data_IF_092538254521
#
_entry.id   IF_092538254521
#
_cell.length_a   1.000
_cell.length_b   1.000
_cell.length_c   1.000
_cell.angle_alpha   90.00
_cell.angle_beta   90.00
_cell.angle_gamma   90.00
#
_symmetry.space_group_name_H-M   'P 1'
#
loop_
_entity.id
_entity.type
_entity.pdbx_description
1 polymer ?
#
# COMPACT_ATOMS: atom_id res chain seq x y z
N UNK A 1 -18.71 47.87 20.53
CA UNK A 1 -17.44 47.18 20.94
C UNK A 1 -17.78 45.42 21.43
N UNK A 2 -16.92 44.89 19.90
CA UNK A 2 -17.39 43.91 19.92
C UNK A 2 -16.34 42.78 20.22
N UNK A 3 -16.69 42.05 20.69
CA UNK A 3 -15.83 40.46 20.74
C UNK A 3 -16.41 39.40 20.55
N UNK A 4 -16.85 38.60 19.30
CA UNK A 4 -17.00 37.16 19.07
C UNK A 4 -15.91 36.53 19.45
N UNK A 5 -15.87 35.51 20.08
CA UNK A 5 -14.81 34.70 20.39
C UNK A 5 -15.13 33.07 19.59
N UNK A 6 -15.14 33.20 18.46
CA UNK A 6 -15.58 31.82 17.33
C UNK A 6 -14.48 30.89 18.03
N UNK A 7 -14.28 30.25 18.90
CA UNK A 7 -13.45 29.06 19.15
C UNK A 7 -14.07 27.84 18.36
N UNK A 8 -13.79 27.80 16.55
CA UNK A 8 -14.42 26.63 15.84
C UNK A 8 -13.13 25.03 16.52
N UNK A 9 -13.37 24.78 17.36
CA UNK A 9 -13.20 23.53 17.68
C UNK A 9 -13.50 22.76 16.75
N UNK A 10 -12.91 22.50 15.78
CA UNK A 10 -12.80 21.17 14.41
C UNK A 10 -12.39 19.52 15.40
N UNK A 11 -13.45 19.24 15.97
CA UNK A 11 -13.70 17.62 16.32
C UNK A 11 -13.41 16.75 15.04
N UNK A 12 -12.35 16.26 15.07
CA UNK A 12 -11.73 15.44 14.04
C UNK A 12 -12.35 14.16 14.12
N UNK A 13 -13.34 13.46 13.45
CA UNK A 13 -14.48 12.26 13.83
C UNK A 13 -13.56 11.04 13.96
N UNK A 14 -13.69 10.45 15.30
CA UNK A 14 -12.99 9.32 15.73
C UNK A 14 -13.28 8.12 14.87
N UNK A 15 -14.37 7.82 13.61
CA UNK A 15 -14.91 6.92 13.22
C UNK A 15 -14.29 6.85 11.53
N UNK A 16 -13.38 7.43 11.16
CA UNK A 16 -13.43 8.11 9.56
C UNK A 16 -12.63 6.19 9.37
N UNK A 17 -12.64 5.37 10.08
CA UNK A 17 -11.65 3.89 9.91
C UNK A 17 -12.92 2.96 9.52
N UNK A 18 -14.36 3.21 10.35
CA UNK A 18 -15.46 2.21 9.63
C UNK A 18 -15.85 1.56 8.74
N UNK A 19 -15.70 2.92 7.47
CA UNK A 19 -16.43 2.72 6.43
C UNK A 19 -15.47 2.38 5.12
N UNK A 20 -14.23 2.01 5.32
CA UNK A 20 -13.28 1.17 4.44
C UNK A 20 -13.21 -0.67 4.32
N UNK A 21 -13.92 -0.82 5.43
CA UNK A 21 -14.23 -2.45 5.45
C UNK A 21 -15.91 -3.28 5.15
N UNK A 22 -15.84 -2.24 3.81
CA UNK A 22 -17.59 -3.33 3.35
C UNK A 22 -17.09 -3.58 1.58
N UNK A 23 -16.10 -2.64 1.13
CA UNK A 23 -16.21 -3.27 -0.61
C UNK A 23 -15.67 -4.00 -1.22
N UNK A 24 -15.19 -5.34 -0.41
CA UNK A 24 -14.58 -6.47 -1.16
C UNK A 24 -14.57 -7.66 -0.71
N UNK A 25 -15.57 -8.33 -0.43
CA UNK A 25 -16.31 -9.95 -0.81
C UNK A 25 -16.83 -9.97 -2.28
N UNK A 26 -16.33 -10.84 -2.77
CA UNK A 26 -16.50 -11.35 -4.18
C UNK A 26 -15.30 -11.68 -5.61
N UNK A 27 -14.71 -12.73 -5.26
CA UNK A 27 -14.57 -13.01 -6.43
C UNK A 27 -13.26 -14.18 -6.66
N UNK A 28 -13.87 -15.39 -6.20
CA UNK A 28 -12.62 -17.03 -6.51
C UNK A 28 -13.51 -17.13 -7.56
N UNK A 29 -12.98 -16.49 -8.59
CA UNK A 29 -12.70 -17.13 -9.94
C UNK A 29 -11.37 -17.70 -10.71
N UNK A 30 -11.12 -19.30 -10.25
CA UNK A 30 -9.41 -20.16 -11.12
C UNK A 30 -9.79 -19.50 -12.44
N UNK A 31 -8.92 -19.60 -13.25
CA UNK A 31 -8.63 -19.58 -14.48
C UNK A 31 -7.73 -21.22 -14.34
N UNK A 32 -8.21 -22.37 -15.26
CA UNK A 32 -7.32 -23.62 -15.19
C UNK A 32 -7.29 -23.02 -17.11
N UNK A 33 -5.81 -23.16 -17.44
CA UNK A 33 -5.48 -23.09 -19.05
C UNK A 33 -4.84 -23.85 -19.28
N UNK A 34 -5.09 -25.31 -19.69
CA UNK A 34 -4.24 -26.35 -20.05
C UNK A 34 -3.61 -25.91 -21.40
N UNK A 35 -3.36 -27.06 -22.29
CA UNK A 35 -2.41 -27.20 -23.44
C UNK A 35 -1.54 -26.18 -24.27
N UNK A 36 -0.53 -26.45 -23.72
CA UNK A 36 0.85 -26.79 -25.18
C UNK A 36 0.76 -27.42 -25.78
N UNK A 37 0.74 -26.63 -27.35
CA UNK A 37 0.80 -27.68 -28.69
C UNK A 37 2.00 -26.79 -29.39
N UNK A 38 3.66 -27.61 -29.45
CA UNK A 38 4.37 -27.14 -30.32
C UNK A 38 4.03 -27.40 -31.91
N UNK A 39 4.30 -26.31 -32.59
CA UNK A 39 5.04 -27.02 -33.90
C UNK A 39 4.60 -25.81 -35.10
N UNK A 40 5.90 -24.92 -35.92
CA UNK A 40 5.64 -24.72 -36.98
C UNK A 40 7.06 -23.43 -37.43
N UNK A 41 7.79 -24.36 -38.33
CA UNK A 41 8.88 -22.97 -38.39
C UNK A 41 8.13 -22.49 -40.02
N UNK A 42 8.46 -20.89 -40.21
CA UNK A 42 9.05 -20.54 -41.35
C UNK A 42 9.74 -18.68 -41.49
N UNK A 43 10.67 -19.34 -42.07
CA UNK A 43 11.85 -17.96 -42.12
C UNK A 43 10.87 -17.49 -43.65
N UNK A 44 10.69 -15.73 -43.56
CA UNK A 44 10.99 -14.90 -44.66
C UNK A 44 11.49 -13.47 -44.28
N UNK A 45 12.43 -13.34 -44.87
CA UNK A 45 13.07 -11.84 -45.25
C UNK A 45 12.87 -10.43 -45.05
N UNK A 46 13.14 -9.62 -44.68
CA UNK A 46 13.60 -7.80 -44.80
C UNK A 46 12.25 -7.50 -45.48
N UNK A 47 12.15 -5.73 -44.96
CA UNK A 47 12.23 -4.63 -45.51
C UNK A 47 13.27 -3.78 -44.18
N UNK A 48 14.32 -3.24 -44.59
CA UNK A 48 14.11 -1.58 -43.86
C UNK A 48 13.21 -0.95 -44.51
N UNK A 49 12.20 -0.70 -43.54
CA UNK A 49 11.78 1.36 -43.92
C UNK A 49 11.98 2.08 -42.89
N UNK A 50 13.20 3.24 -43.24
CA UNK A 50 13.30 4.38 -42.50
C UNK A 50 12.00 5.17 -42.38
N UNK A 51 12.02 6.17 -41.83
CA UNK A 51 10.98 7.35 -41.70
C UNK A 51 10.14 7.25 -40.54
N UNK A 52 10.73 7.56 -39.23
CA UNK A 52 9.27 8.67 -38.24
C UNK A 52 10.18 9.25 -36.92
N UNK A 53 11.02 10.10 -37.41
CA UNK A 53 10.19 11.31 -36.49
C UNK A 53 9.83 10.86 -34.90
N UNK A 54 11.35 11.65 -34.21
CA UNK A 54 11.20 12.85 -32.86
C UNK A 54 9.95 12.38 -32.12
N UNK A 55 9.66 12.32 -30.97
CA UNK A 55 8.31 12.44 -30.14
C UNK A 55 8.80 11.45 -28.72
N UNK A 56 10.17 11.05 -28.10
CA UNK A 56 10.49 10.52 -27.23
C UNK A 56 11.07 10.49 -25.61
N UNK A 57 11.23 12.41 -25.37
CA UNK A 57 11.48 12.67 -24.47
C UNK A 57 10.17 12.97 -23.61
N UNK A 58 9.14 12.76 -23.27
CA UNK A 58 8.10 13.04 -22.52
C UNK A 58 7.65 12.04 -21.61
N UNK A 59 8.41 10.68 -21.96
CA UNK A 59 7.35 9.67 -21.53
C UNK A 59 8.61 8.95 -19.88
N UNK A 60 10.01 9.20 -20.13
CA UNK A 60 10.86 9.32 -19.16
C UNK A 60 10.63 10.00 -17.85
N UNK A 61 10.33 10.79 -17.72
CA UNK A 61 9.73 11.84 -16.42
C UNK A 61 8.47 11.33 -15.58
N UNK A 62 7.90 11.22 -16.64
CA UNK A 62 6.09 10.46 -15.78
C UNK A 62 7.10 8.80 -15.13
N UNK A 63 7.77 8.35 -16.11
CA UNK A 63 8.25 6.57 -15.42
C UNK A 63 8.62 7.17 -14.18
N UNK A 64 10.29 8.03 -14.33
CA UNK A 64 11.25 8.00 -13.19
C UNK A 64 10.10 8.65 -12.02
N UNK A 65 9.14 9.11 -11.88
CA UNK A 65 7.80 9.85 -10.78
C UNK A 65 7.02 8.50 -10.09
N UNK A 66 6.87 7.77 -11.28
CA UNK A 66 6.33 6.49 -10.75
C UNK A 66 7.19 5.50 -10.14
N UNK A 67 8.73 5.29 -10.76
CA UNK A 67 9.17 4.56 -9.66
C UNK A 67 9.96 4.92 -8.66
N UNK A 68 9.82 6.11 -8.60
CA UNK A 68 10.26 6.78 -7.25
C UNK A 68 9.14 6.54 -6.15
N UNK A 69 7.98 6.95 -6.27
CA UNK A 69 6.75 6.31 -5.38
C UNK A 69 6.62 5.62 -4.90
N UNK A 70 6.76 4.60 -6.33
CA UNK A 70 7.29 2.44 -5.43
C UNK A 70 8.04 2.40 -5.15
N UNK A 71 9.24 2.71 -5.13
CA UNK A 71 10.37 2.33 -4.01
C UNK A 71 10.24 3.31 -2.69
N UNK A 72 9.59 4.44 -2.94
CA UNK A 72 9.26 5.04 -1.36
C UNK A 72 8.00 4.24 -0.54
N UNK A 73 7.02 3.65 -1.23
CA UNK A 73 6.28 2.88 -0.71
C UNK A 73 6.28 1.57 0.01
N UNK A 74 7.40 0.84 -1.20
CA UNK A 74 8.42 -0.49 -0.61
C UNK A 74 9.32 0.04 0.62
N UNK A 75 9.93 0.68 0.98
CA UNK A 75 10.83 1.53 2.15
C UNK A 75 9.34 1.51 3.02
N UNK A 76 8.39 2.11 2.85
CA UNK A 76 7.61 2.23 4.16
C UNK A 76 6.84 0.82 4.29
N UNK A 77 6.51 -0.08 3.52
CA UNK A 77 6.20 -1.28 3.90
C UNK A 77 7.09 -2.18 4.14
N UNK A 78 9.06 -2.14 3.63
CA UNK A 78 9.80 -2.87 4.55
C UNK A 78 9.95 -2.70 6.06
N UNK A 79 9.91 -1.23 6.37
CA UNK A 79 9.96 -0.85 7.71
C UNK A 79 9.02 -1.69 8.92
N UNK A 80 7.67 -1.41 7.98
CA UNK A 80 6.53 -1.90 9.21
C UNK A 80 6.59 -3.70 9.30
N UNK A 81 7.28 -4.38 7.37
CA UNK A 81 8.19 -5.51 7.90
C UNK A 81 8.65 -5.55 9.03
N UNK A 82 9.56 -5.04 9.28
CA UNK A 82 10.82 -5.27 10.46
C UNK A 82 10.32 -4.79 11.72
N UNK A 83 9.56 -3.97 11.70
CA UNK A 83 8.89 -3.68 13.46
C UNK A 83 8.08 -4.61 13.61
N UNK A 84 7.19 -5.33 12.83
CA UNK A 84 6.60 -6.37 12.88
C UNK A 84 7.40 -7.60 13.28
N UNK A 85 8.27 -8.02 12.51
CA UNK A 85 9.39 -8.62 12.89
C UNK A 85 9.61 -8.48 14.65
N UNK A 86 10.59 -7.08 15.04
CA UNK A 86 10.95 -7.26 16.34
C UNK A 86 9.31 -7.01 17.09
N UNK A 87 8.55 -6.99 16.67
CA UNK A 87 7.12 -7.08 17.55
C UNK A 87 7.30 -9.03 17.87
N UNK A 88 6.80 -9.81 16.88
CA UNK A 88 6.67 -11.25 16.78
C UNK A 88 8.01 -12.02 17.85
N UNK A 89 9.38 -11.17 17.60
CA UNK A 89 10.18 -11.91 17.87
C UNK A 89 10.51 -11.39 19.57
N UNK A 90 9.99 -10.10 19.74
CA UNK A 90 9.77 -10.17 21.35
C UNK A 90 8.92 -10.60 21.98
N UNK A 91 7.96 -11.25 21.19
CA UNK A 91 6.53 -11.69 22.18
C UNK A 91 6.65 -12.46 23.34
N UNK A 92 6.39 -12.26 24.58
CA UNK A 92 6.44 -12.72 25.76
C UNK A 92 7.60 -12.01 27.00
N UNK A 93 8.82 -11.40 26.23
CA UNK A 93 9.03 -10.24 26.41
C UNK A 93 8.21 -8.88 27.07
N UNK A 94 8.84 -8.09 28.26
CA UNK A 94 8.41 -6.91 29.11
C UNK A 94 8.52 -5.53 27.40
N UNK A 95 9.00 -5.99 26.60
CA UNK A 95 9.01 -4.85 25.17
C UNK A 95 8.13 -5.18 24.31
N UNK A 96 7.27 -7.00 24.39
CA UNK A 96 6.41 -6.97 23.18
C UNK A 96 5.26 -5.69 22.89
N UNK A 97 4.87 -5.38 24.01
CA UNK A 97 3.70 -4.20 23.94
C UNK A 97 4.30 -2.95 23.26
N UNK A 98 5.66 -2.51 23.21
CA UNK A 98 6.05 -1.49 22.63
C UNK A 98 6.17 -1.39 21.61
N UNK A 99 6.98 -2.99 21.03
CA UNK A 99 7.73 -3.42 19.94
C UNK A 99 5.72 -3.22 18.82
N UNK A 100 5.31 -4.40 19.21
CA UNK A 100 3.53 -4.41 18.91
C UNK A 100 2.88 -2.99 18.32
N UNK A 101 3.30 -1.72 19.49
CA UNK A 101 2.77 -0.79 19.32
C UNK A 101 3.19 -0.12 17.85
N UNK A 102 4.79 -0.33 17.73
CA UNK A 102 5.56 0.56 16.73
C UNK A 102 5.42 0.05 15.28
N UNK A 103 4.87 -1.64 15.49
CA UNK A 103 5.03 -2.18 14.30
C UNK A 103 3.11 -1.67 13.49
N UNK A 104 2.63 -1.17 14.51
CA UNK A 104 0.54 -1.04 13.97
C UNK A 104 1.24 0.53 13.54
N UNK A 105 1.92 1.28 13.90
CA UNK A 105 2.26 2.64 14.06
C UNK A 105 2.59 3.00 12.72
N UNK A 106 3.79 2.13 12.09
CA UNK A 106 4.57 1.76 11.17
C UNK A 106 3.68 0.94 9.82
N UNK A 107 3.25 -0.09 10.23
CA UNK A 107 1.73 -0.40 9.35
C UNK A 107 0.72 0.82 8.96
N UNK A 108 0.33 1.66 9.78
CA UNK A 108 -0.48 2.79 9.87
C UNK A 108 0.27 3.83 8.97
N UNK A 109 1.57 3.94 9.27
CA UNK A 109 1.96 5.41 8.28
C UNK A 109 2.14 4.71 6.61
N UNK A 110 2.34 3.51 6.61
CA UNK A 110 2.73 2.43 5.02
C UNK A 110 0.84 2.97 4.61
N UNK A 111 -0.13 2.88 5.35
CA UNK A 111 -1.42 2.37 4.29
C UNK A 111 -1.66 4.63 4.25
N UNK A 112 -1.53 5.22 5.67
CA UNK A 112 -1.91 6.65 5.55
C UNK A 112 -1.63 6.90 4.45
N UNK A 113 -0.14 6.90 4.26
CA UNK A 113 0.59 7.46 2.95
C UNK A 113 0.37 7.13 1.69
N UNK A 114 -0.07 5.99 1.41
CA UNK A 114 -0.58 5.63 0.16
C UNK A 114 -2.74 5.97 -0.19
N UNK A 115 -2.90 6.12 1.18
CA UNK A 115 -4.09 6.96 0.70
C UNK A 115 -4.29 7.61 0.09
N UNK A 116 -3.48 9.05 1.47
CA UNK A 116 -3.02 9.88 1.61
C UNK A 116 -2.61 10.64 -0.44
N UNK A 117 -1.72 9.91 -0.76
CA UNK A 117 -1.13 9.87 -2.21
C UNK A 117 -2.06 9.63 -3.32
N UNK A 118 -3.42 8.70 -3.13
CA UNK A 118 -4.31 8.33 -3.95
C UNK A 118 -5.37 9.75 -4.00
N UNK A 119 -5.12 10.29 -3.12
CA UNK A 119 -6.31 11.40 -2.56
C UNK A 119 -5.72 12.69 -3.15
N UNK A 120 -4.33 12.50 -3.63
CA UNK A 120 -3.70 14.04 -3.35
C UNK A 120 -3.70 14.18 -5.04
N UNK A 121 -4.19 12.95 -5.79
CA UNK A 121 -3.67 12.96 -7.31
C UNK A 121 -4.86 12.62 -8.28
N UNK A 122 -5.19 13.67 -8.91
CA UNK A 122 -6.55 13.70 -10.03
C UNK A 122 -6.34 12.86 -11.32
N UNK A 123 -4.98 12.16 -11.69
CA UNK A 123 -4.52 11.23 -12.34
C UNK A 123 -4.54 9.99 -11.71
N UNK A 124 -5.94 9.06 -12.60
CA UNK A 124 -6.57 7.70 -11.85
C UNK A 124 -5.68 6.80 -12.29
N UNK A 125 -4.42 7.01 -13.18
CA UNK A 125 -3.96 5.58 -14.05
C UNK A 125 -2.92 4.96 -13.06
N UNK A 126 -1.70 5.65 -13.10
CA UNK A 126 -0.88 5.47 -12.71
C UNK A 126 -0.58 5.35 -11.10
N UNK A 127 -1.63 5.82 -10.23
CA UNK A 127 -1.82 5.87 -9.01
C UNK A 127 -2.93 4.34 -8.94
N UNK A 128 -3.50 4.19 -9.54
CA UNK A 128 -4.32 2.95 -9.50
C UNK A 128 -3.50 1.79 -10.07
N UNK A 129 -1.91 2.01 -10.94
CA UNK A 129 -1.23 0.99 -11.43
C UNK A 129 -0.07 0.21 -9.80
N UNK A 130 0.01 1.98 -9.11
CA UNK A 130 1.04 1.71 -7.74
C UNK A 130 -0.32 1.37 -6.79
N UNK A 131 -1.32 1.70 -6.59
CA UNK A 131 -2.49 0.83 -5.41
C UNK A 131 -2.57 -0.45 -5.81
N UNK A 132 -2.57 -0.90 -6.88
CA UNK A 132 -2.77 -2.14 -7.30
C UNK A 132 -1.33 -2.97 -6.96
N UNK A 133 -0.44 -2.60 -7.71
CA UNK A 133 0.96 -3.37 -7.00
C UNK A 133 1.23 -3.58 -5.30
N UNK A 134 0.71 -2.75 -4.60
CA UNK A 134 0.94 -2.57 -3.28
C UNK A 134 -0.22 -3.18 -2.26
N UNK A 135 -1.28 -3.65 -3.74
CA UNK A 135 -2.80 -4.21 -3.06
C UNK A 135 -2.16 -5.59 -1.93
N UNK A 136 -1.39 -6.18 -2.48
CA UNK A 136 -1.38 -7.12 -1.74
C UNK A 136 -0.29 -7.43 -0.49
N UNK A 137 0.46 -6.50 -0.66
CA UNK A 137 1.76 -6.10 0.60
C UNK A 137 0.34 -5.66 1.71
N UNK A 138 -0.42 -4.49 1.02
CA UNK A 138 -1.61 -3.74 2.29
C UNK A 138 -2.08 -4.97 2.82
N UNK A 139 -3.00 -5.96 2.28
CA UNK A 139 -3.41 -7.14 2.52
C UNK A 139 -2.59 -7.65 3.53
N UNK A 140 -1.68 -8.30 3.52
CA UNK A 140 -1.03 -9.47 4.25
C UNK A 140 -0.42 -8.50 5.10
N UNK A 141 0.39 -6.95 5.37
CA UNK A 141 0.97 -6.31 6.55
C UNK A 141 -0.43 -6.58 7.37
N UNK A 142 -1.32 -6.07 7.01
CA UNK A 142 -2.81 -5.86 7.90
C UNK A 142 -3.06 -7.51 8.52
N UNK A 143 -3.05 -8.26 7.75
CA UNK A 143 -3.45 -9.63 8.59
C UNK A 143 -2.57 -9.65 9.44
N UNK A 144 -1.18 -9.94 9.29
CA UNK A 144 0.35 -10.26 10.15
C UNK A 144 0.12 -9.49 11.23
N UNK A 145 -0.41 -7.93 11.92
CA UNK A 145 -0.94 -7.00 12.40
C UNK A 145 -1.98 -7.68 13.35
N UNK A 146 -3.36 -7.87 12.82
CA UNK A 146 -4.19 -8.25 13.04
C UNK A 146 -3.57 -9.63 14.02
N UNK A 147 -3.07 -10.68 13.23
CA UNK A 147 -2.72 -11.91 14.37
C UNK A 147 -1.96 -12.09 15.80
N UNK A 148 -1.41 -10.45 15.63
CA UNK A 148 -0.32 -10.04 16.87
C UNK A 148 -1.02 -10.09 17.73
N UNK A 149 -0.45 -11.19 18.88
CA UNK A 149 -1.54 -11.52 20.74
C UNK A 149 -1.81 -9.83 20.99
N UNK A 150 -2.65 -9.81 21.49
CA UNK A 150 -3.14 -8.46 22.72
C UNK A 150 -3.26 -9.15 24.38
N UNK A 151 -2.14 -8.43 24.58
CA UNK A 151 -1.47 -8.69 26.10
C UNK A 151 -2.92 -7.40 27.08
N UNK A 152 -3.33 -8.24 27.44
CA UNK A 152 -3.87 -7.72 28.33
C UNK A 152 -3.58 -7.00 29.30
N UNK A 153 -3.36 -6.00 29.50
CA UNK A 153 -2.19 -4.86 30.64
C UNK A 153 -3.38 -4.90 31.73
N UNK A 154 -2.99 -5.83 32.96
CA UNK A 154 -3.51 -6.12 33.82
C UNK A 154 -3.70 -4.37 34.39
N UNK A 155 -4.85 -4.25 34.53
CA UNK A 155 -5.49 -2.68 35.33
C UNK A 155 -4.86 -3.23 36.22
N UNK A 156 -3.56 -2.95 37.26
CA UNK A 156 -4.11 -2.58 38.78
C UNK A 156 -4.67 -1.83 39.32
N UNK A 157 -5.71 -1.60 38.86
CA UNK A 157 -6.97 -0.94 39.51
C UNK A 157 -6.85 -1.37 41.15
N UNK A 158 -6.05 -0.48 41.78
CA UNK A 158 -5.54 -0.42 43.80
C UNK A 158 -6.56 0.73 43.85
#
# INVERSE_FOLDING_TARGET
MTRDDNTSQRKVPANRWSNIFQVFKTNTAKPTNGYRDSEASMTFRRRPSATSEDSTLSSSASDEEFNKSLKKFHELYRNAVDDLAYAKESFGSIYYTNDRDAALEATRKFIDALVSWREQREDNTQTERIYHAMKYQIREIQRQCEALPIVARYSSDN
#
